data_IF_403931109235
#
_entry.id   IF_403931109235
#
_cell.length_a   1.000
_cell.length_b   1.000
_cell.length_c   1.000
_cell.angle_alpha   90.00
_cell.angle_beta   90.00
_cell.angle_gamma   90.00
#
_symmetry.space_group_name_H-M   'P 1'
#
loop_
_entity.id
_entity.type
_entity.pdbx_description
1 polymer ?
#
# COMPACT_ATOMS: atom_id res chain seq x y z
N UNK A 1 24.65 11.62 -18.96
CA UNK A 1 24.54 10.36 -19.44
C UNK A 1 23.45 9.27 -18.61
N UNK A 2 22.12 9.56 -19.70
CA UNK A 2 20.40 9.17 -18.87
C UNK A 2 20.90 7.70 -18.93
N UNK A 3 20.55 7.21 -17.34
CA UNK A 3 20.40 5.96 -16.91
C UNK A 3 18.93 5.78 -17.46
N UNK A 4 19.32 4.81 -17.94
CA UNK A 4 18.12 3.59 -18.59
C UNK A 4 17.17 3.22 -17.63
N UNK A 5 16.19 3.74 -17.55
CA UNK A 5 15.51 3.13 -16.29
C UNK A 5 15.15 1.80 -16.89
N UNK A 6 14.93 0.81 -16.07
CA UNK A 6 14.16 -0.81 -16.82
C UNK A 6 13.24 -0.31 -16.59
N UNK A 7 12.14 -1.19 -17.17
CA UNK A 7 10.59 -1.08 -17.02
C UNK A 7 10.46 -1.57 -15.32
N UNK A 8 10.74 -1.89 -14.70
CA UNK A 8 10.86 -2.09 -13.20
C UNK A 8 10.76 -0.91 -12.56
N UNK A 9 12.13 -0.49 -13.12
CA UNK A 9 12.09 0.58 -12.03
C UNK A 9 11.23 2.50 -12.31
N UNK A 10 10.64 2.48 -14.05
CA UNK A 10 9.51 3.23 -14.29
C UNK A 10 8.36 2.67 -14.20
N UNK A 11 8.26 1.63 -13.58
CA UNK A 11 6.87 1.13 -12.45
C UNK A 11 7.08 1.22 -11.45
N UNK A 12 8.02 1.30 -10.30
CA UNK A 12 8.33 1.61 -9.12
C UNK A 12 7.74 2.81 -9.12
N UNK A 13 8.48 3.90 -9.30
CA UNK A 13 8.37 5.44 -9.36
C UNK A 13 7.26 5.86 -9.66
N UNK A 14 6.61 5.74 -11.15
CA UNK A 14 5.28 5.82 -10.92
C UNK A 14 3.97 5.30 -10.24
N UNK A 15 4.21 3.85 -9.72
CA UNK A 15 3.24 3.44 -8.39
C UNK A 15 3.59 4.05 -7.19
N UNK A 16 4.69 4.45 -6.99
CA UNK A 16 4.85 5.48 -5.79
C UNK A 16 4.26 7.01 -5.88
N UNK A 17 4.60 7.22 -6.98
CA UNK A 17 3.40 8.70 -6.95
C UNK A 17 2.06 8.33 -7.29
N UNK A 18 1.84 7.21 -7.51
CA UNK A 18 0.07 7.40 -7.49
C UNK A 18 -0.27 6.94 -6.09
N UNK A 19 0.21 6.02 -5.26
CA UNK A 19 0.41 5.67 -3.91
C UNK A 19 0.22 6.66 -3.30
N UNK A 20 1.42 7.91 -3.17
CA UNK A 20 1.20 9.15 -2.21
C UNK A 20 0.11 9.96 -2.64
N UNK A 21 -0.35 10.09 -3.94
CA UNK A 21 -1.84 10.64 -4.63
C UNK A 21 -2.34 10.54 -4.12
N UNK A 22 -2.53 9.02 -4.18
CA UNK A 22 -4.13 8.09 -3.61
C UNK A 22 -4.17 8.16 -2.00
N UNK A 23 -3.09 8.22 -1.34
CA UNK A 23 -3.44 8.02 0.10
C UNK A 23 -3.35 9.50 0.84
N UNK A 24 -3.25 10.52 0.04
CA UNK A 24 -2.86 11.97 0.54
C UNK A 24 -1.64 12.32 1.61
N UNK A 25 -1.26 11.31 1.70
CA UNK A 25 0.40 11.45 2.51
C UNK A 25 1.62 11.91 1.37
N UNK A 26 2.19 13.15 1.45
CA UNK A 26 2.96 13.61 0.38
C UNK A 26 4.80 12.65 0.52
N UNK A 27 4.55 12.90 2.16
CA UNK A 27 5.82 12.18 2.57
C UNK A 27 5.78 10.66 2.52
N UNK A 28 4.78 10.08 2.55
CA UNK A 28 4.49 8.51 2.71
C UNK A 28 5.63 7.74 1.75
N UNK A 29 6.28 6.17 2.16
CA UNK A 29 7.11 5.81 1.37
C UNK A 29 6.24 4.37 0.83
N UNK A 30 6.86 4.06 0.11
CA UNK A 30 6.47 2.76 -0.78
C UNK A 30 7.15 2.21 -0.85
N UNK A 31 7.75 1.00 -0.69
CA UNK A 31 8.67 -0.21 -0.31
C UNK A 31 8.31 -1.35 -1.05
N UNK A 32 9.11 -1.85 -2.09
CA UNK A 32 9.60 -3.08 -2.58
C UNK A 32 10.31 -4.63 -2.08
N UNK A 33 9.70 -5.48 -1.59
CA UNK A 33 10.60 -6.71 -0.98
C UNK A 33 10.63 -6.72 0.38
N UNK A 34 12.08 -7.12 1.08
CA UNK A 34 12.45 -6.96 2.27
C UNK A 34 12.81 -5.91 3.15
N UNK A 35 13.72 -5.16 2.34
CA UNK A 35 14.24 -4.04 2.83
C UNK A 35 13.67 -2.94 2.87
N UNK A 36 13.80 -2.60 4.28
CA UNK A 36 13.20 -0.76 4.74
C UNK A 36 14.54 -0.18 4.69
N UNK A 37 14.69 0.72 4.00
CA UNK A 37 15.19 1.96 4.54
C UNK A 37 15.05 2.70 5.93
N UNK A 38 15.91 2.62 6.77
CA UNK A 38 15.57 3.38 7.62
C UNK A 38 15.94 5.00 7.16
N UNK A 39 14.80 5.63 6.91
CA UNK A 39 14.84 6.89 7.03
C UNK A 39 13.91 8.09 6.37
N UNK A 40 12.42 7.37 6.54
CA UNK A 40 11.40 8.21 5.80
C UNK A 40 11.14 8.57 6.86
N UNK A 41 10.38 10.17 6.70
CA UNK A 41 9.65 10.62 7.54
C UNK A 41 8.55 10.90 7.02
N UNK A 42 7.24 9.83 7.56
CA UNK A 42 6.01 9.51 7.16
C UNK A 42 5.74 8.40 7.27
N UNK A 43 4.28 7.92 6.61
CA UNK A 43 4.00 6.31 6.83
C UNK A 43 4.66 5.58 5.79
N UNK A 44 5.08 4.37 5.92
CA UNK A 44 5.80 3.24 4.97
C UNK A 44 4.88 2.17 4.80
N UNK A 45 4.54 2.33 3.75
CA UNK A 45 3.74 0.92 3.14
C UNK A 45 5.00 -0.14 2.29
N UNK A 46 4.69 -1.19 2.74
CA UNK A 46 5.55 -2.35 1.96
C UNK A 46 5.03 -3.27 0.34
N UNK A 47 4.80 -3.37 -0.27
CA UNK A 47 4.26 -4.25 -1.42
C UNK A 47 5.68 -5.28 -1.85
N UNK A 48 5.06 -6.36 -2.64
CA UNK A 48 5.97 -7.55 -2.65
C UNK A 48 6.86 -6.64 -3.97
N UNK A 49 8.30 -7.32 -4.05
CA UNK A 49 9.09 -6.71 -5.05
C UNK A 49 8.28 -7.31 -6.47
N UNK A 50 7.83 -6.43 -7.64
CA UNK A 50 7.83 -7.36 -9.13
C UNK A 50 9.66 -7.61 -9.27
N UNK A 51 8.87 -8.88 -10.50
CA UNK A 51 10.32 -9.73 -11.26
C UNK A 51 10.84 -8.42 -12.34
N UNK A 52 12.09 -8.40 -12.84
CA UNK A 52 12.73 -7.85 -13.72
C UNK A 52 12.15 -7.53 -15.06
N UNK A 53 11.16 -8.34 -15.14
CA UNK A 53 10.61 -8.78 -16.64
C UNK A 53 9.50 -8.04 -16.63
N UNK A 54 8.91 -7.99 -15.35
CA UNK A 54 7.53 -6.95 -15.16
C UNK A 54 6.44 -7.57 -16.37
N UNK A 55 5.94 -8.97 -16.28
CA UNK A 55 4.95 -9.38 -16.57
C UNK A 55 3.47 -8.26 -15.87
N UNK A 56 2.36 -8.29 -16.91
CA UNK A 56 1.52 -7.19 -17.10
C UNK A 56 0.57 -7.64 -15.43
N UNK A 57 0.33 -9.09 -15.32
CA UNK A 57 -0.21 -9.96 -14.21
C UNK A 57 0.59 -9.42 -13.04
N UNK A 58 1.70 -9.55 -12.73
CA UNK A 58 2.79 -9.11 -11.66
C UNK A 58 2.24 -7.48 -11.19
N UNK A 59 2.68 -6.57 -12.33
CA UNK A 59 2.48 -5.48 -12.01
C UNK A 59 1.06 -4.73 -11.58
N UNK A 60 -0.06 -5.53 -12.09
CA UNK A 60 -1.21 -5.23 -11.74
C UNK A 60 -1.26 -5.77 -10.09
N UNK A 61 -0.90 -6.63 -10.26
CA UNK A 61 -0.90 -7.31 -8.63
C UNK A 61 -0.18 -6.42 -7.52
N UNK A 62 1.15 -6.19 -7.86
CA UNK A 62 2.30 -4.51 -6.94
C UNK A 62 1.14 -3.86 -6.70
N UNK A 63 0.89 -2.95 -7.99
CA UNK A 63 -0.27 -1.99 -7.87
C UNK A 63 -1.59 -2.04 -7.07
N UNK A 64 -2.57 -3.31 -7.17
CA UNK A 64 -3.97 -3.36 -6.09
C UNK A 64 -2.99 -3.44 -4.99
N UNK A 65 -1.93 -3.84 -4.72
CA UNK A 65 -1.31 -4.13 -3.33
C UNK A 65 -1.23 -2.21 -2.82
N UNK A 66 -0.25 -1.67 -4.02
CA UNK A 66 -0.13 -0.46 -3.11
C UNK A 66 -1.74 0.37 -3.21
N UNK A 67 -2.70 0.45 -4.12
CA UNK A 67 -3.80 1.37 -4.10
C UNK A 67 -4.59 0.99 -2.77
N UNK A 68 -4.63 -0.46 -2.34
CA UNK A 68 -5.38 -1.03 -1.56
C UNK A 68 -4.69 -0.63 0.05
N UNK A 69 -3.59 -0.55 0.07
CA UNK A 69 -2.66 -0.52 1.35
C UNK A 69 -2.93 1.89 1.42
N UNK A 70 -3.19 2.26 0.36
CA UNK A 70 -3.14 3.57 0.08
C UNK A 70 -4.39 4.21 0.39
N UNK A 71 -4.71 3.67 0.12
CA UNK A 71 -6.57 3.58 0.57
C UNK A 71 -7.04 3.17 1.88
N UNK A 72 -6.34 2.85 2.33
CA UNK A 72 -6.50 2.26 3.81
C UNK A 72 -5.78 2.99 5.06
N UNK A 73 -4.52 4.30 4.68
CA UNK A 73 -4.03 4.71 5.14
C UNK A 73 -4.97 5.70 5.09
N UNK A 74 -5.52 6.57 3.79
CA UNK A 74 -6.58 7.49 3.52
C UNK A 74 -8.11 7.48 4.46
N UNK A 75 -8.32 6.05 4.26
CA UNK A 75 -9.96 6.17 4.80
C UNK A 75 -9.98 5.49 5.88
N UNK A 76 -8.50 5.15 6.90
CA UNK A 76 -8.80 4.05 7.82
C UNK A 76 -8.60 5.19 9.15
N UNK A 77 -9.29 5.40 10.51
CA UNK A 77 -8.84 5.67 11.51
C UNK A 77 -8.48 4.12 12.34
N UNK A 78 -7.93 4.05 12.94
CA UNK A 78 -7.32 2.62 13.61
C UNK A 78 -7.93 3.29 14.93
N UNK A 79 -7.63 4.28 15.75
CA UNK A 79 -7.88 4.76 16.85
C UNK A 79 -9.66 4.09 17.75
N UNK A 80 -10.50 5.15 16.29
CA UNK A 80 -11.64 4.98 16.20
C UNK A 80 -11.88 3.59 15.94
N UNK A 81 -11.42 2.70 14.80
CA UNK A 81 -11.76 1.35 14.53
C UNK A 81 -11.58 0.22 15.90
N UNK A 82 -10.29 0.38 16.97
CA UNK A 82 -10.16 -0.03 18.04
C UNK A 82 -11.28 0.24 19.25
N UNK A 83 -11.71 0.94 18.83
CA UNK A 83 -12.70 1.87 20.18
C UNK A 83 -13.94 1.22 19.76
N UNK A 84 -14.48 0.77 18.79
CA UNK A 84 -15.88 0.28 18.16
C UNK A 84 -15.92 -1.12 17.91
N UNK A 85 -14.21 -1.71 17.80
CA UNK A 85 -14.63 -3.37 17.74
C UNK A 85 -15.15 -3.81 18.60
N UNK A 86 -16.21 -5.00 18.07
CA UNK A 86 -16.53 -5.63 19.22
C UNK A 86 -16.13 -6.69 19.86
N UNK A 87 -16.35 -7.76 21.13
CA UNK A 87 -15.66 -8.92 21.88
C UNK A 87 -16.29 -10.06 21.19
N UNK A 88 -15.62 -10.94 21.00
CA UNK A 88 -15.95 -12.87 21.06
C UNK A 88 -15.17 -13.00 19.97
N UNK A 89 -15.23 -14.20 19.51
CA UNK A 89 -14.55 -14.98 18.76
C UNK A 89 -14.92 -14.70 16.94
N UNK A 90 -16.12 -14.92 16.70
CA UNK A 90 -16.93 -14.09 15.17
C UNK A 90 -16.56 -12.82 15.21
N UNK A 91 -17.95 -11.84 16.00
CA UNK A 91 -18.00 -10.93 15.43
C UNK A 91 -16.49 -9.57 15.14
N UNK A 92 -15.53 -9.84 15.82
CA UNK A 92 -14.52 -8.81 15.65
C UNK A 92 -13.74 -9.16 14.37
N UNK A 93 -14.29 -10.48 13.61
CA UNK A 93 -13.13 -11.01 12.54
C UNK A 93 -13.67 -10.22 11.21
N UNK A 94 -15.58 -10.22 11.99
CA UNK A 94 -16.52 -9.74 10.72
C UNK A 94 -16.23 -8.30 10.72
N UNK A 95 -15.79 -7.48 11.76
CA UNK A 95 -15.84 -6.23 11.92
C UNK A 95 -14.56 -5.88 11.14
N UNK A 96 -13.40 -6.55 11.30
CA UNK A 96 -12.28 -6.35 10.60
C UNK A 96 -12.84 -6.39 9.22
N UNK A 97 -13.26 -7.79 9.09
CA UNK A 97 -13.51 -7.79 7.08
C UNK A 97 -14.22 -6.72 6.35
N UNK A 98 -15.36 -6.22 6.81
CA UNK A 98 -16.57 -5.33 6.50
C UNK A 98 -15.26 -4.04 6.71
N UNK A 99 -14.16 -3.59 7.98
CA UNK A 99 -13.92 -2.34 7.42
C UNK A 99 -13.10 -2.52 6.28
N UNK A 100 -12.32 -3.31 6.14
CA UNK A 100 -11.28 -3.46 4.79
C UNK A 100 -12.09 -3.35 3.08
N UNK A 101 -13.48 -4.13 3.48
CA UNK A 101 -14.19 -3.59 2.03
C UNK A 101 -14.86 -2.76 2.36
N UNK A 102 -15.15 -1.94 3.04
CA UNK A 102 -15.66 -0.04 3.17
C UNK A 102 -14.58 0.66 2.86
N UNK A 103 -12.74 0.39 2.81
CA UNK A 103 -11.96 1.45 2.60
C UNK A 103 -11.34 0.78 0.91
N UNK A 104 -11.30 -0.51 0.32
CA UNK A 104 -11.26 -0.73 -0.98
C UNK A 104 -12.25 -0.46 -1.94
N UNK A 105 -13.35 -0.15 -1.35
CA UNK A 105 -15.02 0.12 -2.18
C UNK A 105 -14.78 1.30 -2.95
#
# INVERSE_FOLDING_TARGET
MADQDTPVEIFKRANAAAFRAISGHPDADLTYGTDSAKGAEGPRVRVPLPSRELPVEEAAYVRGEADAAALKLRLHDASLHARRRPTGDVAPVLYDALEQARVEA
#
